data_IF_283120891792
#
_entry.id   IF_283120891792
#
_cell.length_a   1.000
_cell.length_b   1.000
_cell.length_c   1.000
_cell.angle_alpha   90.00
_cell.angle_beta   90.00
_cell.angle_gamma   90.00
#
_symmetry.space_group_name_H-M   'P 1'
#
loop_
_entity.id
_entity.type
_entity.pdbx_description
1 polymer ?
#
# COMPACT_ATOMS: atom_id res chain seq x y z
N UNK A 1 -34.39 24.94 -25.63
CA UNK A 1 -34.54 24.24 -24.26
C UNK A 1 -35.10 22.34 -24.23
N UNK A 2 -35.75 22.18 -25.21
CA UNK A 2 -35.91 20.66 -25.07
C UNK A 2 -34.40 19.80 -25.44
N UNK A 3 -33.55 20.22 -26.64
CA UNK A 3 -32.15 19.68 -26.79
C UNK A 3 -31.41 19.74 -25.94
N UNK A 4 -31.39 20.53 -25.51
CA UNK A 4 -30.35 20.97 -24.14
C UNK A 4 -30.60 19.76 -23.10
N UNK A 5 -31.90 19.58 -22.48
CA UNK A 5 -31.87 18.68 -21.24
C UNK A 5 -31.89 17.27 -21.58
N UNK A 6 -32.11 16.84 -22.73
CA UNK A 6 -31.73 15.65 -23.55
C UNK A 6 -30.23 15.41 -23.72
N UNK A 7 -29.72 16.42 -23.76
CA UNK A 7 -28.40 16.44 -24.01
C UNK A 7 -27.56 15.95 -22.35
N UNK A 8 -28.13 16.59 -21.42
CA UNK A 8 -27.74 17.10 -20.52
C UNK A 8 -28.16 15.11 -19.47
N UNK A 9 -29.58 15.14 -20.15
CA UNK A 9 -29.45 14.00 -19.76
C UNK A 9 -28.85 12.37 -20.31
N UNK A 10 -28.82 12.21 -20.95
CA UNK A 10 -27.48 11.50 -21.83
C UNK A 10 -26.50 11.65 -21.40
N UNK A 11 -25.83 12.62 -20.82
CA UNK A 11 -24.28 13.06 -19.98
C UNK A 11 -24.18 12.95 -19.03
N UNK A 12 -25.57 12.78 -17.94
CA UNK A 12 -25.77 12.26 -16.38
C UNK A 12 -25.94 10.99 -16.09
N UNK A 13 -26.56 10.50 -17.41
CA UNK A 13 -26.46 8.83 -17.13
C UNK A 13 -25.46 7.81 -17.80
N UNK A 14 -24.28 8.67 -18.08
CA UNK A 14 -23.76 8.24 -19.29
C UNK A 14 -22.22 8.32 -17.98
N UNK A 15 -21.99 9.10 -16.83
CA UNK A 15 -21.41 9.57 -15.87
C UNK A 15 -21.29 8.31 -14.63
N UNK A 16 -23.05 8.15 -14.33
CA UNK A 16 -23.52 7.00 -13.77
C UNK A 16 -23.00 6.04 -13.95
N UNK A 17 -22.81 5.38 -15.07
CA UNK A 17 -22.06 4.03 -15.58
C UNK A 17 -21.08 3.72 -15.19
N UNK A 18 -19.72 4.61 -15.12
CA UNK A 18 -18.61 4.55 -14.78
C UNK A 18 -18.33 4.99 -13.52
N UNK A 19 -19.04 5.41 -12.59
CA UNK A 19 -18.64 5.52 -11.43
C UNK A 19 -18.57 4.47 -10.53
N UNK A 20 -18.81 3.56 -10.56
CA UNK A 20 -18.81 1.97 -9.80
C UNK A 20 -17.05 1.81 -9.36
N UNK A 21 -16.70 1.43 -10.90
CA UNK A 21 -15.54 1.47 -11.68
C UNK A 21 -14.60 2.50 -11.10
N UNK A 22 -14.31 3.39 -11.33
CA UNK A 22 -14.30 4.81 -11.06
C UNK A 22 -13.86 4.84 -9.35
N UNK A 23 -14.73 4.61 -8.72
CA UNK A 23 -14.96 4.64 -7.17
C UNK A 23 -14.24 3.08 -6.84
N UNK A 24 -13.77 2.14 -7.80
CA UNK A 24 -13.21 1.19 -7.21
C UNK A 24 -11.84 0.65 -6.86
N UNK A 25 -11.60 1.41 -8.12
CA UNK A 25 -10.08 1.86 -8.58
C UNK A 25 -9.39 3.11 -7.39
N UNK A 26 -10.25 4.12 -7.30
CA UNK A 26 -9.44 5.02 -6.56
C UNK A 26 -9.33 4.40 -4.91
N UNK A 27 -10.74 3.76 -4.82
CA UNK A 27 -11.00 3.72 -3.32
C UNK A 27 -9.71 2.34 -2.85
N UNK A 28 -9.47 1.41 -3.55
CA UNK A 28 -8.80 0.26 -3.63
C UNK A 28 -7.71 1.08 -3.52
N UNK A 29 -6.78 1.61 -4.23
CA UNK A 29 -5.42 2.55 -4.16
C UNK A 29 -5.16 3.35 -3.52
N UNK A 30 -5.64 4.37 -3.22
CA UNK A 30 -5.94 5.57 -2.50
C UNK A 30 -6.32 5.35 -0.75
N UNK A 31 -7.11 4.68 -0.57
CA UNK A 31 -8.58 4.39 0.58
C UNK A 31 -7.34 3.30 1.25
N UNK A 32 -8.07 1.97 0.78
CA UNK A 32 -8.14 1.04 1.03
C UNK A 32 -6.48 0.18 1.42
N UNK A 33 -5.89 0.20 0.45
CA UNK A 33 -4.60 0.04 0.52
C UNK A 33 -3.36 0.62 1.46
N UNK A 34 -3.47 2.03 1.82
CA UNK A 34 -2.71 3.06 2.70
C UNK A 34 -3.39 3.01 3.90
N UNK A 35 -5.01 2.75 4.37
CA UNK A 35 -5.21 2.42 5.32
C UNK A 35 -5.49 0.68 6.27
N UNK A 36 -5.45 0.11 5.18
CA UNK A 36 -5.17 -1.39 5.69
C UNK A 36 -3.26 -1.84 5.97
N UNK A 37 -2.92 -0.96 5.18
CA UNK A 37 -1.30 -1.22 5.75
C UNK A 37 -1.15 -0.34 6.89
N UNK A 38 -1.41 0.79 7.08
CA UNK A 38 -1.10 1.44 8.31
C UNK A 38 -1.67 0.70 9.51
N UNK A 39 -3.10 0.40 9.44
CA UNK A 39 -3.78 -0.37 10.36
C UNK A 39 -3.33 -1.82 10.81
N UNK A 40 -2.93 -2.49 9.99
CA UNK A 40 -1.96 -3.99 10.08
C UNK A 40 -0.50 -3.54 10.99
N UNK A 41 -0.08 -2.73 10.56
CA UNK A 41 1.42 -2.34 11.17
C UNK A 41 1.20 -1.35 12.48
N UNK A 42 0.04 -0.98 13.01
CA UNK A 42 -0.03 0.35 13.69
C UNK A 42 0.94 0.61 14.47
N UNK A 43 1.73 -0.55 15.23
CA UNK A 43 2.58 -1.02 16.46
C UNK A 43 3.95 -0.49 15.94
N UNK A 44 4.13 -0.43 14.56
CA UNK A 44 5.42 -0.24 13.83
C UNK A 44 5.35 1.51 13.75
N UNK A 45 4.77 2.18 13.19
CA UNK A 45 4.28 3.70 12.87
C UNK A 45 3.95 4.53 14.45
N UNK A 46 5.21 5.14 14.25
CA UNK A 46 5.75 6.34 15.32
C UNK A 46 4.50 7.49 15.45
N UNK A 47 3.23 7.43 13.81
CA UNK A 47 2.97 8.81 13.88
C UNK A 47 1.28 7.79 14.22
N UNK A 48 0.36 9.22 13.99
CA UNK A 48 -1.19 9.13 14.35
C UNK A 48 -1.83 8.92 12.91
N UNK A 49 -2.56 8.07 12.79
CA UNK A 49 -3.59 7.87 11.78
C UNK A 49 -4.79 9.59 10.95
N UNK A 50 -4.54 10.62 12.03
CA UNK A 50 -4.66 11.73 11.82
C UNK A 50 -3.89 12.42 10.95
N UNK A 51 -2.35 12.17 10.74
CA UNK A 51 -1.76 12.46 10.16
C UNK A 51 -1.32 12.43 8.45
N UNK A 52 -2.24 11.09 8.16
CA UNK A 52 -1.98 10.62 6.62
C UNK A 52 -3.17 10.92 6.56
N UNK A 53 -4.30 10.68 7.33
CA UNK A 53 -6.06 10.74 6.47
C UNK A 53 -6.18 12.06 5.90
N UNK A 54 -5.69 13.21 6.39
CA UNK A 54 -5.91 14.13 5.01
C UNK A 54 -5.25 13.64 3.52
N UNK A 55 -4.31 13.61 3.37
CA UNK A 55 -3.48 12.92 2.46
C UNK A 55 -4.23 11.77 1.68
N UNK A 56 -4.40 10.73 2.47
CA UNK A 56 -5.79 10.10 1.64
C UNK A 56 -6.64 10.48 0.93
N UNK A 57 -7.54 11.30 2.06
CA UNK A 57 -8.70 11.80 1.21
C UNK A 57 -8.48 12.49 0.12
N UNK A 58 -7.60 13.62 -0.20
CA UNK A 58 -7.30 14.21 -0.90
C UNK A 58 -7.03 13.47 -2.28
N UNK A 59 -6.10 12.87 -2.12
CA UNK A 59 -5.36 12.06 -3.30
C UNK A 59 -6.36 11.46 -3.93
N UNK A 60 -7.42 10.62 -3.18
CA UNK A 60 -8.40 9.72 -3.26
C UNK A 60 -9.85 11.02 -3.93
N UNK A 61 -9.82 12.09 -3.83
CA UNK A 61 -10.87 12.63 -4.21
C UNK A 61 -10.05 13.30 -5.56
N UNK A 62 -9.21 14.08 -5.67
CA UNK A 62 -8.96 14.45 -6.94
C UNK A 62 -8.70 13.43 -7.88
N UNK A 63 -8.33 12.24 -7.60
CA UNK A 63 -8.07 11.03 -9.32
C UNK A 63 -9.32 10.65 -9.32
N UNK A 64 -10.37 10.70 -8.55
CA UNK A 64 -11.84 10.39 -8.52
C UNK A 64 -12.22 11.02 -9.51
N UNK A 65 -12.40 12.21 -9.30
CA UNK A 65 -12.49 13.76 -10.15
C UNK A 65 -12.38 13.60 -11.52
N UNK A 66 -10.42 13.83 -11.47
CA UNK A 66 -10.17 13.42 -12.67
C UNK A 66 -10.77 12.08 -13.48
N UNK A 67 -10.83 11.09 -13.33
CA UNK A 67 -11.41 9.42 -13.55
C UNK A 67 -12.74 10.02 -14.35
N UNK A 68 -13.11 10.64 -13.52
CA UNK A 68 -14.83 11.01 -14.01
C UNK A 68 -14.89 11.93 -14.53
N UNK A 69 -14.15 13.06 -14.78
CA UNK A 69 -13.67 14.32 -15.94
C UNK A 69 -13.50 13.50 -17.46
N UNK A 70 -12.26 12.54 -17.35
CA UNK A 70 -12.09 11.89 -18.44
C UNK A 70 -12.79 11.19 -19.31
N UNK A 71 -14.29 10.87 -18.16
CA UNK A 71 -15.10 9.89 -19.04
C UNK A 71 -16.30 10.53 -19.87
N UNK A 72 -16.04 12.15 -19.50
CA UNK A 72 -16.82 13.66 -20.82
C UNK A 72 -15.97 13.31 -21.67
N UNK A 73 -14.66 13.24 -21.79
CA UNK A 73 -13.92 13.28 -23.00
C UNK A 73 -14.19 12.33 -23.67
N UNK A 74 -14.50 10.86 -23.45
CA UNK A 74 -14.39 9.49 -23.73
C UNK A 74 -16.15 9.46 -24.87
N UNK A 75 -15.77 9.23 -26.13
CA UNK A 75 -16.59 8.99 -26.82
C UNK A 75 -18.33 7.63 -26.30
N UNK A 76 -19.09 7.72 -26.86
CA UNK A 76 -19.95 7.07 -26.02
C UNK A 76 -19.52 5.45 -26.39
N UNK A 77 -18.68 5.60 -27.47
CA UNK A 77 -18.85 4.08 -28.31
C UNK A 77 -17.28 3.27 -27.26
N UNK A 78 -16.56 4.23 -26.79
CA UNK A 78 -15.84 3.85 -26.21
C UNK A 78 -16.04 3.83 -24.08
N UNK A 79 -17.04 4.49 -24.10
CA UNK A 79 -17.25 4.33 -22.63
C UNK A 79 -17.31 2.83 -22.05
N UNK A 80 -17.95 1.68 -22.88
CA UNK A 80 -17.89 0.48 -21.81
C UNK A 80 -16.64 0.37 -21.80
N UNK A 81 -15.62 0.27 -22.86
CA UNK A 81 -14.17 -0.34 -22.69
C UNK A 81 -13.79 0.35 -21.82
N UNK A 82 -14.12 1.80 -21.62
CA UNK A 82 -13.79 2.97 -20.75
C UNK A 82 -13.55 2.00 -19.18
N UNK A 83 -14.57 1.86 -18.67
CA UNK A 83 -15.64 1.33 -17.70
C UNK A 83 -14.71 0.28 -16.77
N UNK A 84 -14.69 -0.62 -18.10
CA UNK A 84 -13.85 -2.56 -18.24
C UNK A 84 -12.24 -2.10 -17.88
N UNK A 85 -12.05 -1.01 -18.12
CA UNK A 85 -10.30 -0.72 -18.28
C UNK A 85 -10.38 -0.29 -16.64
N UNK A 86 -11.22 0.63 -16.06
CA UNK A 86 -11.02 0.87 -14.92
C UNK A 86 -11.04 0.03 -13.78
N UNK A 87 -12.29 -0.91 -13.81
CA UNK A 87 -12.71 -2.14 -13.39
C UNK A 87 -11.58 -3.27 -13.45
N UNK A 88 -11.06 -3.30 -14.62
CA UNK A 88 -9.68 -4.47 -14.28
C UNK A 88 -8.47 -4.17 -13.77
N UNK A 89 -8.11 -2.48 -13.50
CA UNK A 89 -7.20 -2.29 -12.99
C UNK A 89 -7.13 -2.31 -11.71
N UNK A 90 -8.89 -1.69 -10.97
CA UNK A 90 -9.29 -2.10 -9.76
C UNK A 90 -9.37 -2.99 -9.22
N UNK A 91 -9.84 -4.07 -9.95
CA UNK A 91 -9.70 -5.52 -9.25
C UNK A 91 -8.06 -6.19 -9.71
N UNK A 92 -7.49 -5.83 -10.38
CA UNK A 92 -5.61 -6.15 -10.31
C UNK A 92 -5.15 -5.82 -9.34
N UNK A 93 -5.74 -4.48 -9.19
CA UNK A 93 -4.95 -4.02 -7.46
C UNK A 93 -5.45 -4.49 -6.52
N UNK A 94 -6.75 -4.49 -6.38
CA UNK A 94 -7.33 -5.99 -5.04
C UNK A 94 -6.94 -7.42 -4.95
N UNK A 95 -6.73 -8.02 -6.04
CA UNK A 95 -5.87 -9.08 -6.13
C UNK A 95 -4.75 -9.23 -5.53
N UNK A 96 -3.55 -8.22 -6.20
CA UNK A 96 -2.63 -8.13 -5.52
C UNK A 96 -2.48 -7.52 -4.58
N UNK A 97 -3.18 -6.86 -4.07
CA UNK A 97 -3.03 -6.33 -2.75
C UNK A 97 -3.47 -7.15 -1.48
N UNK A 98 -4.07 -8.41 -2.28
CA UNK A 98 -4.98 -8.98 -0.75
C UNK A 98 -4.44 -10.53 -0.80
N UNK A 99 -3.93 -10.86 -1.90
CA UNK A 99 -3.53 -12.38 -2.47
C UNK A 99 -2.49 -12.74 -2.87
N UNK A 100 -1.61 -11.52 -3.33
CA UNK A 100 -0.25 -11.96 -4.19
C UNK A 100 0.70 -10.64 -3.11
N UNK A 101 1.08 -11.65 -2.35
CA UNK A 101 1.79 -11.59 -0.74
C UNK A 101 3.45 -12.17 -1.82
N UNK A 102 4.38 -11.26 -2.37
CA UNK A 102 5.53 -12.24 -2.23
C UNK A 102 6.34 -11.66 -1.19
N UNK A 103 7.23 -12.83 -0.58
CA UNK A 103 7.90 -12.53 0.51
C UNK A 103 9.28 -12.21 -0.22
N UNK A 104 9.25 -10.78 -0.38
CA UNK A 104 11.37 -10.36 -0.68
C UNK A 104 12.32 -10.05 0.49
N UNK A 105 11.61 -11.08 1.37
CA UNK A 105 12.75 -11.05 2.72
C UNK A 105 12.78 -9.90 3.88
N UNK A 106 13.71 -10.03 4.31
CA UNK A 106 13.63 -8.90 5.31
C UNK A 106 14.29 -7.40 4.89
N UNK A 107 14.12 -6.36 5.32
CA UNK A 107 14.57 -5.30 4.35
C UNK A 107 15.94 -4.89 5.44
N UNK A 108 16.74 -5.78 5.08
CA UNK A 108 17.96 -6.00 6.05
C UNK A 108 19.12 -4.86 5.61
N UNK A 109 18.96 -4.52 3.75
CA UNK A 109 20.10 -4.14 3.24
C UNK A 109 21.10 -5.22 2.60
N UNK A 110 20.75 -6.36 2.71
CA UNK A 110 21.16 -7.28 1.77
C UNK A 110 20.42 -7.17 0.47
N UNK A 111 21.12 -7.59 -0.89
CA UNK A 111 20.55 -7.80 -2.26
C UNK A 111 19.69 -8.59 -2.63
N UNK A 112 18.56 -8.15 -3.07
CA UNK A 112 17.20 -8.59 -3.23
C UNK A 112 17.87 -9.49 -4.47
N UNK A 113 17.81 -10.70 -4.46
CA UNK A 113 18.16 -11.75 -5.71
C UNK A 113 17.09 -11.39 -6.48
N UNK A 114 16.64 -10.54 -7.49
CA UNK A 114 15.89 -11.04 -8.53
C UNK A 114 15.79 -11.74 -9.15
N UNK A 115 16.98 -12.38 -9.58
CA UNK A 115 16.59 -13.94 -10.69
C UNK A 115 15.79 -14.84 -9.99
N UNK A 116 16.13 -15.22 -8.42
CA UNK A 116 15.46 -15.76 -8.51
C UNK A 116 14.13 -16.07 -8.69
N UNK A 117 12.91 -14.58 -9.08
CA UNK A 117 12.02 -14.26 -8.57
C UNK A 117 11.42 -14.44 -9.79
N UNK A 118 12.03 -14.44 -11.20
CA UNK A 118 11.68 -14.62 -12.49
C UNK A 118 10.37 -15.15 -12.92
N UNK A 119 10.25 -16.18 -11.73
CA UNK A 119 9.11 -17.48 -12.42
C UNK A 119 7.59 -16.42 -11.62
N UNK A 120 8.04 -15.95 -10.31
CA UNK A 120 6.71 -15.46 -10.08
C UNK A 120 6.69 -14.12 -10.74
N UNK A 121 7.11 -13.56 -11.03
CA UNK A 121 7.34 -11.93 -11.39
C UNK A 121 6.31 -12.54 -13.08
N UNK A 122 7.07 -13.60 -13.82
CA UNK A 122 5.97 -13.60 -14.83
C UNK A 122 4.45 -14.17 -14.38
N UNK A 123 3.87 -14.90 -13.28
CA UNK A 123 2.98 -15.32 -12.97
C UNK A 123 2.15 -14.08 -12.61
N UNK A 124 2.61 -13.41 -11.90
CA UNK A 124 2.24 -11.69 -11.49
C UNK A 124 1.61 -11.34 -12.51
N UNK A 125 2.98 -11.01 -13.62
CA UNK A 125 2.61 -10.35 -14.71
C UNK A 125 1.17 -11.10 -15.76
N UNK A 126 1.03 -12.07 -15.37
CA UNK A 126 -0.18 -13.02 -16.69
C UNK A 126 -1.33 -12.73 -15.64
N UNK A 127 -1.04 -12.89 -14.37
CA UNK A 127 -2.59 -12.22 -13.59
C UNK A 127 -3.20 -10.91 -14.18
N UNK A 128 -2.12 -9.58 -14.41
CA UNK A 128 -2.42 -8.25 -14.48
C UNK A 128 -3.02 -8.28 -15.63
N UNK A 129 -2.78 -9.20 -16.62
CA UNK A 129 -2.66 -8.92 -17.83
C UNK A 129 -4.46 -9.75 -18.35
N UNK A 130 -4.81 -10.77 -17.22
CA UNK A 130 -5.90 -10.83 -17.27
C UNK A 130 -7.03 -10.24 -16.47
N UNK A 131 -6.90 -9.95 -15.68
CA UNK A 131 -7.49 -9.21 -14.69
C UNK A 131 -7.66 -7.76 -15.51
N UNK A 132 -7.10 -7.54 -16.69
CA UNK A 132 -7.67 -5.80 -17.41
C UNK A 132 -8.20 -6.12 -18.85
N UNK A 133 -7.04 -7.76 -19.45
CA UNK A 133 -7.99 -7.94 -21.08
C UNK A 133 -9.31 -8.60 -20.96
N UNK A 134 -9.63 -9.65 -20.01
CA UNK A 134 -10.85 -10.35 -19.86
C UNK A 134 -12.11 -9.30 -19.69
N UNK A 135 -12.32 -8.27 -19.17
CA UNK A 135 -13.64 -7.40 -19.12
C UNK A 135 -13.70 -6.61 -20.60
N UNK A 136 -12.09 -5.78 -20.78
CA UNK A 136 -12.38 -5.69 -22.33
C UNK A 136 -12.75 -6.03 -23.64
N UNK A 137 -12.61 -7.62 -23.66
CA UNK A 137 -12.37 -8.47 -24.41
C UNK A 137 -14.14 -8.66 -24.47
N UNK A 138 -14.57 -9.18 -23.02
CA UNK A 138 -15.83 -9.64 -22.81
C UNK A 138 -16.80 -8.43 -23.37
N UNK A 139 -16.47 -7.24 -23.01
CA UNK A 139 -17.07 -5.80 -23.61
C UNK A 139 -17.18 -5.86 -24.95
N UNK A 140 -16.91 -6.44 -25.73
CA UNK A 140 -16.59 -6.40 -27.64
C UNK A 140 -17.89 -7.82 -27.89
N UNK A 141 -17.82 -8.55 -27.10
CA UNK A 141 -19.28 -9.88 -27.26
C UNK A 141 -20.53 -9.15 -26.72
N UNK A 142 -20.28 -9.15 -25.19
CA UNK A 142 -21.64 -9.22 -24.28
C UNK A 142 -21.70 -7.41 -23.76
N UNK A 143 -21.67 -6.48 -24.63
CA UNK A 143 -21.37 -4.97 -24.08
C UNK A 143 -22.09 -4.75 -22.64
N UNK A 144 -23.39 -5.32 -22.99
CA UNK A 144 -24.39 -4.74 -22.10
C UNK A 144 -24.44 -5.73 -20.42
N UNK A 145 -24.31 -6.87 -20.97
CA UNK A 145 -24.18 -7.88 -19.70
C UNK A 145 -23.00 -7.52 -18.96
N UNK A 146 -21.31 -7.36 -19.74
CA UNK A 146 -20.02 -6.51 -19.04
C UNK A 146 -20.50 -5.59 -18.30
N UNK A 147 -21.58 -4.39 -18.75
CA UNK A 147 -21.34 -3.18 -18.13
C UNK A 147 -22.65 -3.48 -16.78
N UNK A 148 -23.21 -4.37 -16.91
CA UNK A 148 -24.12 -4.50 -15.60
C UNK A 148 -23.28 -5.33 -14.40
N UNK A 149 -22.26 -6.37 -14.80
CA UNK A 149 -21.63 -7.30 -13.93
C UNK A 149 -20.54 -6.46 -13.41
N UNK A 150 -19.98 -5.58 -14.16
CA UNK A 150 -18.42 -4.47 -13.85
C UNK A 150 -19.02 -3.97 -12.51
N UNK A 151 -20.15 -3.44 -12.80
CA UNK A 151 -20.70 -2.46 -11.92
C UNK A 151 -20.87 -2.94 -10.36
N UNK A 152 -21.78 -4.38 -10.50
CA UNK A 152 -22.21 -4.89 -9.47
C UNK A 152 -20.91 -5.79 -8.41
N UNK A 153 -20.19 -5.99 -9.07
CA UNK A 153 -18.65 -6.78 -8.52
C UNK A 153 -17.50 -5.31 -7.97
N UNK A 154 -17.96 -4.02 -9.09
CA UNK A 154 -17.03 -3.10 -8.41
C UNK A 154 -17.70 -2.58 -6.77
N UNK A 155 -19.24 -2.79 -7.01
CA UNK A 155 -19.79 -2.21 -5.39
C UNK A 155 -19.61 -3.24 -4.72
N UNK A 156 -19.99 -4.66 -4.56
CA UNK A 156 -19.28 -6.15 -3.43
C UNK A 156 -17.73 -5.47 -3.51
N UNK A 157 -16.98 -5.30 -4.23
CA UNK A 157 -15.61 -5.71 -3.85
C UNK A 157 -15.43 -4.24 -2.89
N UNK A 158 -15.90 -3.29 -3.12
CA UNK A 158 -15.85 -1.64 -2.61
C UNK A 158 -16.65 -2.21 -1.03
N UNK A 159 -17.81 -2.79 -0.92
CA UNK A 159 -18.10 -3.04 0.71
C UNK A 159 -16.96 -4.00 0.84
N UNK A 160 -16.99 -4.99 0.55
CA UNK A 160 -15.95 -5.78 1.04
C UNK A 160 -14.59 -5.33 2.04
N UNK A 161 -14.08 -4.09 0.75
CA UNK A 161 -13.30 -3.42 1.38
C UNK A 161 -12.98 -2.56 2.64
N UNK A 162 -14.69 -1.72 2.62
CA UNK A 162 -14.64 -1.02 3.67
C UNK A 162 -15.09 -1.37 4.50
N UNK A 163 -15.73 -3.12 4.90
CA UNK A 163 -16.37 -3.69 6.01
C UNK A 163 -14.83 -4.22 6.76
N UNK A 164 -13.67 -4.78 5.78
CA UNK A 164 -12.48 -4.77 6.28
C UNK A 164 -12.09 -4.05 7.33
N UNK A 165 -11.91 -2.19 6.49
CA UNK A 165 -11.04 -1.34 7.04
C UNK A 165 -11.74 -1.23 8.56
N UNK A 166 -13.29 -1.20 8.39
CA UNK A 166 -14.19 -1.07 9.66
C UNK A 166 -13.32 -2.13 10.79
N UNK A 167 -13.58 -3.69 10.32
CA UNK A 167 -12.98 -4.54 11.55
C UNK A 167 -11.83 -4.17 11.80
N UNK A 168 -10.83 -4.05 11.19
CA UNK A 168 -9.52 -3.33 11.43
C UNK A 168 -9.32 -2.13 12.11
N UNK A 169 -10.48 -0.69 12.07
CA UNK A 169 -10.35 -0.02 12.55
C UNK A 169 -10.87 -0.67 14.25
N UNK A 170 -11.97 -1.49 14.60
CA UNK A 170 -12.89 -1.62 15.46
C UNK A 170 -11.36 -2.31 16.47
N UNK A 171 -10.15 -3.09 15.95
CA UNK A 171 -9.62 -4.32 16.15
C UNK A 171 -8.50 -3.52 16.88
N UNK A 172 -8.37 -2.65 16.31
CA UNK A 172 -7.08 -1.94 16.31
C UNK A 172 -6.79 -1.17 17.58
N UNK A 173 -5.93 -1.43 18.74
CA UNK A 173 -5.70 -0.60 19.77
C UNK A 173 -4.84 0.97 18.86
N UNK A 174 -5.58 1.68 19.26
CA UNK A 174 -4.94 3.05 19.48
C UNK A 174 -4.27 4.04 20.49
N UNK A 175 -4.47 3.05 21.97
CA UNK A 175 -4.39 3.83 22.76
C UNK A 175 -2.62 4.21 22.91
N UNK A 176 -1.77 3.28 22.39
CA UNK A 176 -0.76 3.24 22.47
C UNK A 176 -0.03 4.68 21.39
N UNK A 177 -0.38 5.24 22.45
CA UNK A 177 0.59 6.71 21.62
C UNK A 177 1.55 7.02 22.73
N UNK A 178 2.65 6.02 22.03
CA UNK A 178 4.09 6.45 22.03
C UNK A 178 4.25 8.14 22.21
N UNK A 179 4.03 9.06 23.25
CA UNK A 179 4.57 10.42 23.15
C UNK A 179 5.70 10.35 23.65
N UNK A 180 6.77 9.54 22.81
CA UNK A 180 8.22 9.57 22.89
C UNK A 180 8.58 10.36 21.70
N UNK A 181 8.85 12.36 22.52
CA UNK A 181 9.33 13.15 21.52
C UNK A 181 10.92 12.84 21.96
N UNK A 182 11.63 12.32 20.58
CA UNK A 182 13.35 11.84 20.80
C UNK A 182 13.39 13.37 20.56
N UNK A 183 14.28 14.19 21.16
CA UNK A 183 14.85 15.52 21.36
C UNK A 183 16.38 15.32 21.33
N UNK A 184 17.12 16.37 20.20
CA UNK A 184 18.51 16.02 19.78
C UNK A 184 19.03 17.11 21.11
N UNK A 185 17.89 18.21 21.28
CA UNK A 185 19.00 18.83 22.16
C UNK A 185 19.63 17.67 23.49
N UNK A 186 20.80 18.38 24.08
CA UNK A 186 21.74 18.23 24.69
C UNK A 186 21.72 16.20 24.99
N UNK A 187 21.58 15.61 23.53
CA UNK A 187 22.16 14.35 23.33
C UNK A 187 23.56 14.00 23.44
N UNK A 188 24.67 15.14 23.34
CA UNK A 188 26.01 14.86 23.57
C UNK A 188 26.31 15.75 24.97
N UNK A 189 25.16 16.25 25.79
CA UNK A 189 25.76 16.73 27.08
C UNK A 189 25.69 15.57 27.85
N UNK A 190 27.38 15.59 28.84
CA UNK A 190 27.62 14.69 29.89
C UNK A 190 27.37 15.62 30.79
N UNK A 191 27.01 14.78 32.23
CA UNK A 191 27.07 15.02 33.09
C UNK A 191 28.90 15.24 33.53
N UNK A 192 28.70 16.30 34.66
CA UNK A 192 30.38 16.70 34.81
C UNK A 192 30.73 15.02 36.08
N UNK A 193 29.78 14.40 36.97
CA UNK A 193 30.15 13.19 37.67
C UNK A 193 30.33 11.97 36.72
N UNK A 194 29.01 11.49 36.89
CA UNK A 194 28.89 10.24 36.35
C UNK A 194 27.54 10.13 34.91
N UNK A 195 28.29 9.16 34.16
CA UNK A 195 27.38 8.63 32.75
C UNK A 195 27.22 7.68 32.31
N UNK A 196 26.30 7.31 32.06
CA UNK A 196 26.03 5.60 31.69
C UNK A 196 25.62 5.86 29.93
N UNK A 197 26.14 5.36 29.23
CA UNK A 197 26.33 5.37 27.89
C UNK A 197 26.31 4.22 26.83
N UNK A 198 24.87 4.17 26.24
CA UNK A 198 24.03 2.67 25.48
C UNK A 198 24.74 3.25 24.21
N UNK A 199 25.29 2.44 24.18
CA UNK A 199 25.76 2.03 22.46
C UNK A 199 25.01 0.93 21.88
N UNK A 200 24.14 1.09 20.93
CA UNK A 200 23.19 0.51 19.97
C UNK A 200 23.65 0.51 18.48
N UNK A 201 24.39 -0.69 18.33
CA UNK A 201 25.61 -1.21 17.10
C UNK A 201 23.94 -1.79 16.21
N UNK A 202 23.48 -0.81 14.89
CA UNK A 202 22.45 -1.41 14.13
C UNK A 202 23.63 -2.90 13.00
N UNK A 203 23.23 -3.85 12.91
CA UNK A 203 23.47 -5.07 12.37
C UNK A 203 24.76 -5.76 13.11
N UNK A 204 24.98 -5.25 14.28
CA UNK A 204 26.21 -5.56 14.93
C UNK A 204 25.46 -7.43 15.48
N UNK A 205 26.23 -8.20 15.23
CA UNK A 205 26.31 -9.88 15.80
C UNK A 205 27.31 -10.70 16.55
N UNK A 206 27.05 -11.21 17.56
CA UNK A 206 27.90 -11.30 17.77
C UNK A 206 29.59 -12.48 17.37
N UNK A 207 28.28 -13.47 15.77
CA UNK A 207 29.33 -14.14 15.56
C UNK A 207 30.27 -13.21 14.86
N UNK A 208 30.32 -12.05 14.58
CA UNK A 208 31.02 -11.38 13.43
C UNK A 208 32.46 -10.67 14.64
N UNK A 209 31.64 -10.41 16.03
CA UNK A 209 33.05 -10.27 16.79
C UNK A 209 33.81 -11.37 17.42
N UNK A 210 33.35 -12.18 17.02
CA UNK A 210 34.05 -13.66 17.39
C UNK A 210 35.03 -13.76 16.38
N UNK A 211 34.91 -13.28 15.00
CA UNK A 211 35.22 -14.14 14.04
C UNK A 211 36.47 -13.10 13.79
N UNK A 212 36.37 -11.56 14.59
CA UNK A 212 37.24 -10.41 14.70
C UNK A 212 38.42 -11.07 15.65
N UNK A 213 38.01 -11.66 16.59
CA UNK A 213 38.53 -11.98 17.59
C UNK A 213 39.20 -13.15 17.50
N UNK A 214 39.28 -13.50 16.40
CA UNK A 214 39.84 -14.65 16.34
C UNK A 214 40.96 -14.44 15.22
N UNK A 215 40.86 -13.84 14.24
CA UNK A 215 41.44 -13.14 12.84
C UNK A 215 42.51 -12.04 13.63
N UNK A 216 41.83 -11.81 14.47
CA UNK A 216 42.93 -10.37 15.69
C UNK A 216 42.71 -10.48 16.81
N UNK A 217 43.51 -11.18 17.70
CA UNK A 217 43.32 -11.86 18.87
C UNK A 217 44.12 -10.94 20.02
N UNK A 218 44.41 -9.38 19.14
CA UNK A 218 45.39 -8.57 19.67
C UNK A 218 43.88 -7.65 20.18
N UNK A 219 42.93 -7.16 19.79
CA UNK A 219 41.60 -6.43 20.13
C UNK A 219 41.12 -7.51 21.09
N UNK A 220 41.30 -8.66 22.13
CA UNK A 220 40.85 -9.10 23.24
C UNK A 220 41.92 -7.92 24.52
N UNK A 221 43.14 -7.70 23.64
CA UNK A 221 43.58 -6.89 25.38
C UNK A 221 42.95 -5.39 25.73
N UNK A 222 42.92 -4.73 24.03
CA UNK A 222 41.97 -3.50 23.62
C UNK A 222 40.56 -3.90 24.93
N UNK A 223 39.91 -4.44 24.29
CA UNK A 223 38.64 -4.68 25.65
C UNK A 223 39.00 -5.71 26.33
N UNK A 224 39.77 -5.26 27.17
CA UNK A 224 39.97 -5.86 28.66
C UNK A 224 38.99 -5.56 29.69
N UNK A 225 38.82 -4.41 29.77
CA UNK A 225 38.06 -3.21 30.84
C UNK A 225 36.64 -3.58 30.61
N UNK A 226 35.83 -4.39 29.28
CA UNK A 226 34.74 -4.60 28.61
C UNK A 226 34.13 -6.15 29.39
N UNK A 227 33.08 -5.75 29.27
CA UNK A 227 32.65 -7.84 29.54
C UNK A 227 31.91 -7.72 28.53
N UNK A 228 31.90 -9.02 27.67
CA UNK A 228 31.46 -9.52 26.45
C UNK A 228 30.53 -10.76 27.10
N UNK A 229 29.38 -9.89 26.62
CA UNK A 229 28.24 -11.44 26.65
C UNK A 229 28.36 -12.35 25.18
N UNK A 230 28.72 -13.11 25.24
CA UNK A 230 28.92 -13.75 23.90
C UNK A 230 27.58 -14.82 23.31
N UNK A 231 26.81 -15.27 24.71
CA UNK A 231 25.75 -16.08 25.17
C UNK A 231 24.44 -15.64 24.34
N UNK A 232 23.90 -14.88 23.20
CA UNK A 232 22.70 -14.10 22.63
C UNK A 232 22.69 -14.45 21.54
#
# INVERSE_FOLDING_TARGET
>A
MGKLKIKLKEQSNNIIDVLPCSLLLTFTFFVFGPLQMYLINKSEFWFELTHILPSIIVSFIIVFIILNLISLLVSKNFKNYYAALLFGIGFALYIQGNFINLDYGVLDGTEIDWNSYGYLGAVNTIIWVLCILSPIILTKIWAKQVRKTIKICSLFIIAVQALTIGALLFSTDFSIDKKISVTGDYMFSLSPEKNEIVFILDTFDASYMNNVLEEHPEYKELFSDFTYYNNV
#
